data_IF_198447099571
#
_entry.id   IF_198447099571
#
_cell.length_a   1.000
_cell.length_b   1.000
_cell.length_c   1.000
_cell.angle_alpha   90.00
_cell.angle_beta   90.00
_cell.angle_gamma   90.00
#
_symmetry.space_group_name_H-M   'P 1'
#
loop_
_entity.id
_entity.type
_entity.pdbx_description
1 polymer ?
#
# COMPACT_ATOMS: atom_id res chain seq x y z
N UNK A 1 -4.81 -42.44 14.08
CA UNK A 1 -4.00 -41.93 14.63
C UNK A 1 -3.30 -40.75 14.26
N UNK A 2 -2.97 -40.05 14.37
CA UNK A 2 -2.03 -38.51 13.84
C UNK A 2 -0.83 -39.02 14.09
N UNK A 3 -0.02 -38.46 12.99
CA UNK A 3 1.04 -36.89 13.31
C UNK A 3 1.59 -36.55 11.96
N UNK A 4 1.12 -35.28 11.63
CA UNK A 4 1.56 -34.68 10.36
C UNK A 4 3.00 -33.81 10.46
N UNK A 5 4.03 -34.22 10.08
CA UNK A 5 5.56 -34.02 10.40
C UNK A 5 5.80 -32.79 9.20
N UNK A 6 5.68 -31.47 9.52
CA UNK A 6 5.66 -30.21 9.46
C UNK A 6 7.70 -29.43 8.92
N UNK A 7 7.39 -31.00 8.02
CA UNK A 7 9.18 -30.36 7.01
C UNK A 7 8.86 -29.60 5.86
N UNK A 8 8.54 -28.53 5.64
CA UNK A 8 8.50 -27.87 4.65
C UNK A 8 9.71 -26.51 4.41
N UNK A 9 10.51 -27.01 2.72
CA UNK A 9 11.84 -27.40 2.99
C UNK A 9 12.47 -25.41 3.12
N UNK A 10 13.20 -24.97 3.71
CA UNK A 10 13.77 -23.76 4.01
C UNK A 10 14.18 -22.91 2.76
N UNK A 11 14.87 -23.99 1.50
CA UNK A 11 14.93 -23.82 0.57
C UNK A 11 14.03 -23.22 -0.81
N UNK A 12 12.98 -23.92 -0.27
CA UNK A 12 11.96 -23.58 -1.02
C UNK A 12 10.90 -22.26 -0.58
N UNK A 13 10.82 -21.96 0.50
CA UNK A 13 10.47 -20.67 1.27
C UNK A 13 11.86 -19.58 0.70
N UNK A 14 12.73 -20.03 0.96
CA UNK A 14 13.64 -18.59 0.09
C UNK A 14 13.94 -18.23 -1.00
N UNK A 15 13.65 -19.61 -2.01
CA UNK A 15 13.29 -18.93 -3.36
C UNK A 15 11.88 -18.54 -3.95
N UNK A 16 11.15 -18.93 -2.67
CA UNK A 16 10.02 -17.94 -3.59
C UNK A 16 9.60 -17.08 -2.98
N UNK A 17 10.58 -16.47 -1.50
CA UNK A 17 10.46 -14.87 -0.92
C UNK A 17 11.48 -14.23 -2.21
N UNK A 18 12.77 -14.72 -2.73
CA UNK A 18 13.35 -14.31 -3.75
C UNK A 18 12.68 -13.36 -4.52
N UNK A 19 11.79 -14.75 -5.05
CA UNK A 19 11.00 -14.80 -6.76
C UNK A 19 9.89 -13.31 -6.43
N UNK A 20 9.72 -13.78 -5.17
CA UNK A 20 8.76 -12.08 -5.09
C UNK A 20 9.08 -10.77 -4.94
N UNK A 21 10.33 -10.89 -4.27
CA UNK A 21 10.81 -9.48 -3.65
C UNK A 21 11.40 -8.97 -5.59
N UNK A 22 11.50 -9.82 -6.35
CA UNK A 22 12.48 -9.41 -7.63
C UNK A 22 11.14 -9.20 -9.07
N UNK A 23 9.59 -9.89 -8.48
CA UNK A 23 8.63 -9.58 -8.94
C UNK A 23 7.83 -8.30 -8.72
N UNK A 24 8.18 -8.16 -7.39
CA UNK A 24 7.58 -6.29 -6.59
C UNK A 24 8.58 -5.55 -7.15
N UNK A 25 9.89 -6.00 -7.59
CA UNK A 25 10.43 -4.84 -8.08
C UNK A 25 10.54 -4.35 -9.47
N UNK A 26 10.30 -5.74 -9.93
CA UNK A 26 9.74 -5.32 -11.23
C UNK A 26 8.57 -4.41 -11.74
N UNK A 27 7.70 -4.74 -11.05
CA UNK A 27 6.42 -3.96 -11.40
C UNK A 27 6.42 -2.92 -10.58
N UNK A 28 7.42 -2.36 -9.35
CA UNK A 28 7.41 -1.00 -9.15
C UNK A 28 8.30 0.00 -9.86
N UNK A 29 8.93 -0.81 -11.01
CA UNK A 29 9.89 -0.29 -11.68
C UNK A 29 8.73 0.44 -12.68
N UNK A 30 7.87 -0.47 -12.85
CA UNK A 30 6.69 -0.10 -14.44
C UNK A 30 5.63 0.74 -13.77
N UNK A 31 4.95 0.38 -12.58
CA UNK A 31 4.80 2.02 -11.69
C UNK A 31 5.50 3.24 -11.51
N UNK A 32 6.66 3.37 -11.55
CA UNK A 32 7.62 4.99 -12.00
C UNK A 32 7.65 5.24 -13.37
N UNK A 33 7.63 4.07 -14.32
CA UNK A 33 7.50 4.33 -15.72
C UNK A 33 6.19 5.22 -16.18
N UNK A 34 5.12 4.43 -15.67
CA UNK A 34 4.00 5.07 -15.76
C UNK A 34 3.60 5.88 -15.39
N UNK A 35 4.18 6.72 -13.82
CA UNK A 35 3.96 7.67 -13.67
C UNK A 35 4.87 8.93 -13.94
N UNK A 36 5.88 7.99 -14.67
CA UNK A 36 6.64 9.15 -15.35
C UNK A 36 5.94 9.64 -16.89
N UNK A 37 5.24 8.71 -17.42
CA UNK A 37 4.22 8.73 -18.74
C UNK A 37 2.99 9.68 -18.48
N UNK A 38 2.86 9.81 -17.34
CA UNK A 38 1.37 10.54 -16.46
C UNK A 38 0.17 9.68 -16.92
N UNK A 39 0.44 8.72 -16.98
CA UNK A 39 -0.39 7.31 -17.10
C UNK A 39 -1.22 7.07 -15.27
N UNK A 40 -1.43 8.23 -14.92
CA UNK A 40 -1.60 7.86 -13.00
C UNK A 40 -2.71 7.14 -13.15
N UNK A 41 -4.04 6.70 -13.62
CA UNK A 41 -4.83 5.66 -13.29
C UNK A 41 -4.69 4.33 -13.52
N UNK A 42 -2.82 4.34 -14.93
CA UNK A 42 -2.84 2.85 -14.66
C UNK A 42 -1.48 2.15 -13.65
N UNK A 43 -0.96 3.54 -13.90
CA UNK A 43 -0.02 3.53 -12.37
C UNK A 43 -0.97 3.41 -11.11
N UNK A 44 -1.54 4.21 -10.88
CA UNK A 44 -2.63 3.39 -9.22
C UNK A 44 -3.52 2.23 -9.10
N UNK A 45 -3.77 1.43 -10.73
CA UNK A 45 -3.89 0.32 -10.60
C UNK A 45 -2.95 -0.76 -10.11
N UNK A 46 -1.82 -0.71 -10.63
CA UNK A 46 -0.17 -1.45 -10.44
C UNK A 46 -0.57 -1.19 -8.94
N UNK A 47 0.04 -0.07 -8.67
CA UNK A 47 0.37 0.24 -7.07
C UNK A 47 -1.09 -0.44 -6.03
N UNK A 48 -2.38 -0.51 -6.76
CA UNK A 48 -3.06 -1.28 -6.01
C UNK A 48 -2.90 -2.55 -5.63
N UNK A 49 -2.40 -2.94 -7.30
CA UNK A 49 -2.73 -4.53 -7.31
C UNK A 49 -0.91 -5.24 -6.13
N UNK A 50 -0.05 -4.15 -6.21
CA UNK A 50 0.98 -4.51 -5.41
C UNK A 50 0.70 -4.94 -4.13
N UNK A 51 -0.33 -3.73 -3.31
CA UNK A 51 -0.56 -4.43 -2.18
C UNK A 51 -1.61 -5.46 -2.11
N UNK A 52 -2.77 -5.24 -2.65
CA UNK A 52 -4.06 -6.11 -2.56
C UNK A 52 -3.46 -7.74 -2.73
N UNK A 53 -2.44 -8.01 -3.77
CA UNK A 53 -2.06 -9.04 -3.69
C UNK A 53 -0.86 -9.57 -3.37
N UNK A 54 -0.56 -9.36 -2.18
CA UNK A 54 0.22 -9.51 -1.17
C UNK A 54 1.11 -10.14 -1.73
N UNK A 55 1.47 -9.44 -2.89
CA UNK A 55 3.38 -9.69 -3.89
C UNK A 55 4.54 -8.23 -2.70
N UNK A 56 3.83 -7.14 -2.60
CA UNK A 56 4.57 -6.77 -1.80
C UNK A 56 4.05 -7.52 -0.28
N UNK A 57 6.15 -7.18 0.27
CA UNK A 57 5.75 -7.75 2.37
C UNK A 57 4.93 -6.41 2.68
N UNK A 58 4.69 -6.76 3.96
CA UNK A 58 3.72 -5.46 4.42
C UNK A 58 5.16 -4.35 5.45
N UNK A 59 6.48 -4.57 5.37
CA UNK A 59 7.20 -3.58 5.37
C UNK A 59 7.14 -3.05 4.29
N UNK A 60 7.06 -3.22 3.32
CA UNK A 60 6.88 -2.17 1.82
C UNK A 60 5.62 -1.33 1.52
N UNK A 61 4.61 -1.45 2.02
CA UNK A 61 3.51 -0.91 2.06
C UNK A 61 3.30 0.13 2.60
N UNK A 62 4.06 0.90 3.61
CA UNK A 62 4.12 2.02 4.01
C UNK A 62 4.99 3.12 3.01
N UNK A 63 6.04 2.31 2.45
CA UNK A 63 6.59 3.22 1.17
C UNK A 63 5.75 3.06 -0.05
N UNK A 64 4.89 2.25 -0.47
CA UNK A 64 3.85 2.05 -1.57
C UNK A 64 2.85 2.98 -1.11
N UNK A 65 2.74 2.82 -0.02
CA UNK A 65 1.75 4.30 0.53
C UNK A 65 1.79 5.79 0.30
N UNK A 66 3.28 5.96 0.76
CA UNK A 66 3.79 7.39 0.49
C UNK A 66 3.60 7.62 -0.82
N UNK A 67 4.35 6.53 -1.23
CA UNK A 67 4.12 6.94 -3.51
C UNK A 67 3.20 7.13 -3.83
N UNK A 68 1.84 7.03 -2.92
CA UNK A 68 0.43 7.19 -3.53
C UNK A 68 -0.06 8.45 -2.86
N UNK A 69 0.21 8.72 -2.40
CA UNK A 69 0.34 10.40 -2.16
C UNK A 69 -0.10 11.42 -2.62
N UNK A 70 1.16 11.61 -4.10
CA UNK A 70 0.79 12.37 -4.78
C UNK A 70 0.11 11.73 -5.75
N UNK A 71 -0.40 10.73 -5.84
CA UNK A 71 -1.67 10.53 -6.71
C UNK A 71 -3.04 10.56 -6.22
N UNK A 72 -3.47 10.54 -4.71
CA UNK A 72 -4.39 10.91 -4.08
C UNK A 72 -4.39 12.54 -3.87
N UNK A 73 -3.65 13.27 -4.00
CA UNK A 73 -3.83 14.53 -3.88
C UNK A 73 -4.22 15.11 -5.12
N UNK A 74 -4.09 14.77 -6.20
CA UNK A 74 -4.07 14.99 -7.87
C UNK A 74 -6.04 15.60 -7.86
N UNK A 75 -5.87 16.95 -8.84
CA UNK A 75 -7.68 17.45 -8.80
C UNK A 75 -8.40 16.86 -9.41
N UNK A 76 -7.66 15.54 -10.25
CA UNK A 76 -8.60 14.26 -10.36
C UNK A 76 -8.84 13.45 -9.78
N UNK A 77 -9.94 12.70 -9.82
CA UNK A 77 -10.09 11.32 -8.90
C UNK A 77 -9.52 10.26 -9.72
N UNK A 78 -8.18 10.13 -9.58
CA UNK A 78 -7.56 8.85 -9.75
C UNK A 78 -8.03 7.37 -9.28
N UNK A 79 -8.13 7.20 -7.69
CA UNK A 79 -8.43 6.22 -6.97
C UNK A 79 -9.96 6.09 -6.72
N UNK A 80 -11.14 5.38 -7.21
CA UNK A 80 -12.32 5.51 -6.76
C UNK A 80 -12.66 4.99 -5.61
N UNK A 81 -13.49 4.83 -4.88
CA UNK A 81 -14.25 5.01 -3.77
C UNK A 81 -13.94 3.50 -2.64
N UNK A 82 -13.70 2.40 -3.58
CA UNK A 82 -13.57 1.11 -3.29
C UNK A 82 -12.08 0.98 -3.29
N UNK A 83 -11.15 1.48 -4.40
CA UNK A 83 -10.06 1.28 -4.17
C UNK A 83 -9.49 2.30 -3.04
N UNK A 84 -10.13 3.16 -2.82
CA UNK A 84 -8.95 4.05 -1.79
C UNK A 84 -9.96 3.12 -0.23
N UNK A 85 -11.28 2.59 0.26
CA UNK A 85 -10.81 2.09 1.30
C UNK A 85 -10.03 0.73 1.12
N UNK A 86 -9.41 -0.27 -0.08
CA UNK A 86 -8.84 -1.18 0.22
C UNK A 86 -7.01 -0.24 0.68
N UNK A 87 -6.82 0.97 0.72
CA UNK A 87 -5.77 1.68 0.66
C UNK A 87 -6.05 2.04 2.70
N UNK A 88 -6.75 2.71 2.49
CA UNK A 88 -7.12 2.44 4.03
C UNK A 88 -7.37 1.60 5.03
N UNK A 89 -7.67 0.14 4.30
CA UNK A 89 -7.57 -1.19 5.34
C UNK A 89 -6.13 -1.12 5.10
N UNK A 90 -5.01 -1.32 4.23
CA UNK A 90 -3.74 -1.96 4.14
C UNK A 90 -2.68 -0.55 5.33
N UNK A 91 -3.19 0.46 5.40
CA UNK A 91 -2.89 1.61 6.25
C UNK A 91 -3.49 1.10 8.01
N UNK A 92 -4.72 1.01 7.72
CA UNK A 92 -5.15 0.48 9.23
C UNK A 92 -4.00 -0.81 10.06
N UNK A 93 -4.11 -2.40 9.04
CA UNK A 93 -3.46 -2.90 8.99
C UNK A 93 -2.04 -2.49 9.72
N UNK A 94 -1.03 -1.94 9.16
CA UNK A 94 0.48 -1.35 9.57
C UNK A 94 0.50 -0.66 10.52
N UNK A 95 -1.16 -0.01 11.10
CA UNK A 95 -1.04 0.73 13.04
C UNK A 95 -1.58 0.48 13.60
N UNK A 96 -2.30 -0.88 13.45
CA UNK A 96 -3.17 -1.93 14.41
C UNK A 96 -1.74 -2.47 15.08
N UNK A 97 -0.75 -2.85 14.72
CA UNK A 97 0.57 -3.79 14.65
C UNK A 97 1.58 -3.08 15.89
N UNK A 98 1.47 -1.80 16.03
CA UNK A 98 2.20 -0.79 16.53
C UNK A 98 2.14 -0.12 17.81
N UNK A 99 0.92 -1.01 18.46
CA UNK A 99 1.01 -0.53 19.85
C UNK A 99 1.52 -0.37 21.18
N UNK A 100 2.58 -0.92 20.79
CA UNK A 100 3.73 -1.51 21.84
C UNK A 100 4.74 -0.31 21.29
N UNK A 101 5.21 1.22 22.27
CA UNK A 101 6.49 1.69 21.94
C UNK A 101 7.82 0.85 22.05
N UNK A 102 8.65 0.81 21.29
CA UNK A 102 9.53 -0.10 21.31
C UNK A 102 10.76 0.73 22.03
N UNK A 103 11.41 0.68 23.02
CA UNK A 103 12.55 1.70 23.92
C UNK A 103 13.86 1.03 23.85
N UNK A 104 13.86 1.01 22.73
CA UNK A 104 15.33 1.08 21.43
C UNK A 104 15.05 1.95 20.27
N UNK A 105 14.14 2.40 20.32
CA UNK A 105 13.73 2.95 18.99
C UNK A 105 14.04 4.77 19.11
N UNK A 106 14.31 5.44 18.67
CA UNK A 106 14.61 6.76 18.81
C UNK A 106 13.26 7.50 19.00
N UNK A 107 12.61 8.57 19.17
CA UNK A 107 11.84 9.73 19.85
C UNK A 107 11.12 10.00 18.41
N UNK A 108 12.58 10.34 17.72
CA UNK A 108 12.51 11.49 16.40
C UNK A 108 12.02 10.40 15.33
N UNK A 109 12.43 9.52 15.23
CA UNK A 109 11.87 8.08 14.20
C UNK A 109 10.34 8.03 14.28
N UNK A 110 9.45 7.59 15.63
CA UNK A 110 8.76 7.26 16.00
C UNK A 110 7.28 8.91 15.44
N UNK A 111 8.12 10.14 15.57
CA UNK A 111 7.22 11.13 15.36
C UNK A 111 6.97 11.58 13.62
N UNK A 112 8.20 11.02 13.16
CA UNK A 112 8.21 10.87 11.67
C UNK A 112 6.99 9.58 11.03
N UNK A 113 7.17 8.71 12.20
CA UNK A 113 6.54 7.43 11.00
C UNK A 113 4.89 7.77 11.31
N UNK A 114 4.39 8.49 12.59
CA UNK A 114 3.07 9.46 13.21
C UNK A 114 2.62 10.16 11.89
N UNK A 115 3.82 10.88 11.59
CA UNK A 115 3.45 12.18 10.77
C UNK A 115 3.25 11.77 9.57
N UNK A 116 3.65 10.23 9.17
CA UNK A 116 3.43 9.81 7.36
C UNK A 116 1.97 9.79 7.55
N UNK A 117 2.07 8.97 9.05
CA UNK A 117 0.25 8.32 9.19
C UNK A 117 -0.47 9.40 8.49
N UNK A 118 -0.73 10.02 9.76
CA UNK A 118 -1.43 11.57 9.40
C UNK A 118 -1.74 11.98 8.27
N UNK A 119 -0.55 11.72 7.55
CA UNK A 119 -0.90 12.81 6.48
C UNK A 119 -1.51 11.73 5.29
N UNK A 120 -0.78 10.07 5.30
CA UNK A 120 -2.01 9.32 4.71
C UNK A 120 -3.50 9.17 4.86
N UNK A 121 -3.50 9.30 6.21
CA UNK A 121 -5.30 9.39 6.81
C UNK A 121 -5.73 10.78 5.66
N UNK A 122 -5.08 11.90 6.03
CA UNK A 122 -5.49 12.94 5.52
C UNK A 122 -5.87 12.74 3.75
N UNK A 123 -5.39 12.69 3.31
CA UNK A 123 -5.02 12.62 1.54
C UNK A 123 -6.13 11.00 1.38
N UNK A 124 -6.09 10.22 2.02
CA UNK A 124 -7.27 8.89 1.88
C UNK A 124 -8.39 9.60 1.70
N UNK A 125 -8.83 10.38 3.20
CA UNK A 125 -9.97 11.04 3.21
C UNK A 125 -10.36 11.86 2.12
N UNK A 126 -9.74 12.65 1.73
CA UNK A 126 -10.13 14.10 0.55
C UNK A 126 -10.51 13.03 -0.51
N UNK A 127 -9.55 11.95 -0.76
CA UNK A 127 -9.54 11.09 -2.41
C UNK A 127 -10.85 10.59 -1.97
N UNK A 128 -11.15 9.73 -0.59
CA UNK A 128 -12.54 9.16 -1.08
C UNK A 128 -13.92 10.27 -1.18
N UNK A 129 -13.97 11.07 -0.18
CA UNK A 129 -14.76 12.41 -0.35
C UNK A 129 -15.20 13.04 -2.06
N UNK A 130 -13.93 13.01 -2.36
CA UNK A 130 -13.78 13.51 -4.18
C UNK A 130 -14.51 12.46 -4.69
N UNK A 131 -14.12 11.40 -4.81
CA UNK A 131 -14.37 9.80 -5.54
C UNK A 131 -15.89 9.53 -5.25
N UNK A 132 -16.48 9.42 -3.75
CA UNK A 132 -17.52 9.67 -3.47
C UNK A 132 -18.70 10.44 -4.15
N UNK A 133 -18.47 11.41 -4.58
CA UNK A 133 -18.91 12.87 -4.90
C UNK A 133 -18.86 12.68 -6.44
N UNK A 134 -17.80 12.43 -7.18
CA UNK A 134 -17.99 11.97 -8.18
C UNK A 134 -18.50 10.64 -8.79
N UNK A 135 -18.79 9.45 -8.10
CA UNK A 135 -19.42 8.54 -8.56
C UNK A 135 -20.92 8.83 -8.33
N UNK A 136 -21.36 9.28 -7.15
CA UNK A 136 -22.74 9.79 -7.07
C UNK A 136 -23.36 10.98 -7.63
N UNK A 137 -22.18 11.55 -8.56
CA UNK A 137 -23.07 12.64 -9.22
C UNK A 137 -22.66 12.12 -10.86
N UNK A 138 -22.96 10.81 -11.29
CA UNK A 138 -23.61 10.00 -12.39
C UNK A 138 -25.21 9.95 -12.37
N UNK A 139 -25.29 11.26 -12.80
CA UNK A 139 -27.06 11.46 -13.10
C UNK A 139 -26.98 10.42 -14.41
N UNK A 140 -28.46 9.86 -13.93
CA UNK A 140 -29.21 8.76 -14.90
C UNK A 140 -28.30 9.32 -17.12
#
# INVERSE_FOLDING_TARGET
>A
MRVIAFCREPFLQRFALMNVILLSAGKYREFHRLYGEKRFSDAAKLLLSLMTAKIAPRSFWMTLLTDALPLLEQKEVIFSADQTHELMFCLEELTSGKSVPNPDRPMQDEDIETTKIELLRLALARNLAMAIVKEGTVEV
#
